data_IF_114434822221
#
_entry.id   IF_114434822221
#
_cell.length_a   1.000
_cell.length_b   1.000
_cell.length_c   1.000
_cell.angle_alpha   90.00
_cell.angle_beta   90.00
_cell.angle_gamma   90.00
#
_symmetry.space_group_name_H-M   'P 1'
#
loop_
_entity.id
_entity.type
_entity.pdbx_description
1 polymer ?
#
# COMPACT_ATOMS: atom_id res chain seq x y z
N UNK A 1 -18.48 -10.50 10.12
CA UNK A 1 -18.85 -9.43 11.26
C UNK A 1 -19.37 -9.51 11.95
N UNK A 2 -19.46 -9.02 13.45
CA UNK A 2 -20.29 -9.18 14.10
C UNK A 2 -21.70 -8.29 14.27
N UNK A 3 -21.22 -6.91 13.76
CA UNK A 3 -22.42 -5.95 13.98
C UNK A 3 -22.90 -5.86 12.59
N UNK A 4 -24.81 -6.34 13.53
CA UNK A 4 -25.50 -5.90 12.20
C UNK A 4 -25.59 -4.10 11.41
N UNK A 5 -25.25 -3.42 12.01
CA UNK A 5 -25.21 -2.37 11.43
C UNK A 5 -24.16 -2.45 9.90
N UNK A 6 -23.34 -3.24 9.79
CA UNK A 6 -22.21 -2.97 8.80
C UNK A 6 -22.97 -4.51 7.81
N UNK A 7 -24.29 -5.10 7.71
CA UNK A 7 -24.64 -5.64 6.71
C UNK A 7 -24.44 -5.72 5.37
N UNK A 8 -24.67 -5.88 4.18
CA UNK A 8 -24.35 -6.14 3.00
C UNK A 8 -24.73 -4.85 2.80
N UNK A 9 -26.77 -4.97 2.75
CA UNK A 9 -27.97 -4.05 2.62
C UNK A 9 -27.30 -2.81 3.36
N UNK A 10 -27.28 -2.69 4.25
CA UNK A 10 -26.40 -1.57 5.24
C UNK A 10 -25.28 -0.91 4.31
N UNK A 11 -24.49 -1.40 3.77
CA UNK A 11 -23.29 -0.88 3.28
C UNK A 11 -23.57 -0.44 1.46
N UNK A 12 -24.48 -1.38 1.05
CA UNK A 12 -24.39 -1.01 -0.09
C UNK A 12 -24.79 0.42 -0.43
N UNK A 13 -25.69 1.64 0.06
CA UNK A 13 -25.99 2.04 -0.34
C UNK A 13 -24.92 3.21 -0.47
N UNK A 14 -23.79 3.50 0.55
CA UNK A 14 -22.66 3.50 0.56
C UNK A 14 -21.22 3.07 -0.48
N UNK A 15 -21.61 2.25 -0.93
CA UNK A 15 -20.53 1.79 -2.18
C UNK A 15 -21.16 2.07 -3.37
N UNK A 16 -22.52 2.47 -3.84
CA UNK A 16 -23.45 3.25 -4.40
C UNK A 16 -23.19 4.69 -4.66
N UNK A 17 -22.54 5.13 -3.34
CA UNK A 17 -22.67 6.38 -3.32
C UNK A 17 -21.15 7.26 -3.63
N UNK A 18 -20.33 5.33 -3.46
CA UNK A 18 -18.48 5.78 -3.69
C UNK A 18 -18.07 6.34 -4.91
N UNK A 19 -19.35 5.50 -5.83
CA UNK A 19 -18.44 5.45 -7.38
C UNK A 19 -19.42 6.11 -8.62
N UNK A 20 -19.03 6.47 -9.44
CA UNK A 20 -19.40 6.70 -11.07
C UNK A 20 -19.12 5.37 -11.88
N UNK A 21 -19.76 4.13 -11.62
CA UNK A 21 -19.79 2.74 -12.95
C UNK A 21 -20.00 3.27 -14.37
N UNK A 22 -18.95 3.18 -15.19
CA UNK A 22 -18.91 3.88 -16.53
C UNK A 22 -19.39 2.57 -17.57
N UNK A 23 -19.49 1.55 -16.93
CA UNK A 23 -19.62 0.18 -17.70
C UNK A 23 -21.18 -0.02 -17.92
N UNK A 24 -21.72 -0.34 -16.27
CA UNK A 24 -22.91 -1.03 -16.19
C UNK A 24 -23.84 0.32 -15.67
N UNK A 25 -23.22 1.36 -15.58
CA UNK A 25 -24.14 2.81 -14.71
C UNK A 25 -25.31 2.58 -14.02
N UNK A 26 -25.68 3.12 -13.20
CA UNK A 26 -26.48 3.68 -11.77
C UNK A 26 -27.38 2.35 -12.47
N UNK A 27 -27.52 1.45 -10.69
CA UNK A 27 -28.50 0.55 -10.97
C UNK A 27 -28.80 0.12 -9.03
N UNK A 28 -29.08 -1.38 -9.82
CA UNK A 28 -29.58 -1.81 -7.43
C UNK A 28 -28.39 -1.98 -7.04
N UNK A 29 -27.15 -1.86 -7.74
CA UNK A 29 -26.02 -3.07 -7.13
C UNK A 29 -24.71 -1.29 -7.58
N UNK A 30 -24.76 -0.84 -8.62
CA UNK A 30 -23.75 0.27 -8.43
C UNK A 30 -24.34 1.96 -8.64
N UNK A 31 -23.24 2.77 -8.59
CA UNK A 31 -23.44 4.15 -7.99
C UNK A 31 -23.61 4.89 -9.58
N UNK A 32 -23.77 6.28 -9.98
CA UNK A 32 -23.84 6.87 -11.08
C UNK A 32 -23.12 8.44 -10.86
N UNK A 33 -22.78 8.76 -9.67
CA UNK A 33 -22.70 10.23 -9.61
C UNK A 33 -21.81 10.01 -8.39
N UNK A 34 -20.91 9.17 -8.16
CA UNK A 34 -20.07 9.58 -6.62
C UNK A 34 -18.86 9.75 -7.50
N UNK A 35 -17.94 9.88 -6.83
CA UNK A 35 -16.55 11.03 -7.11
C UNK A 35 -15.33 9.82 -7.76
N UNK A 36 -15.68 8.37 -7.26
CA UNK A 36 -14.75 7.37 -7.96
C UNK A 36 -15.13 7.30 -9.14
N UNK A 37 -14.64 7.46 -10.75
CA UNK A 37 -15.27 7.13 -11.62
C UNK A 37 -14.04 5.23 -12.15
N UNK A 38 -15.35 4.49 -12.27
CA UNK A 38 -14.82 3.10 -12.30
C UNK A 38 -15.19 2.60 -13.57
N UNK A 39 -14.11 1.55 -14.67
CA UNK A 39 -14.03 1.11 -15.57
C UNK A 39 -13.63 -0.26 -15.19
N UNK A 40 -13.70 -0.98 -17.00
CA UNK A 40 -13.85 -1.94 -16.85
C UNK A 40 -13.10 -2.40 -18.19
N UNK A 41 -11.53 -2.82 -18.63
CA UNK A 41 -11.11 -2.82 -19.62
C UNK A 41 -11.41 -4.24 -19.93
N UNK A 42 -12.06 -4.39 -21.49
CA UNK A 42 -12.00 -5.71 -21.85
C UNK A 42 -10.91 -6.76 -22.28
N UNK A 43 -10.35 -7.89 -22.38
CA UNK A 43 -9.33 -8.52 -22.58
C UNK A 43 -8.84 -8.28 -24.44
N UNK A 44 -7.75 -7.08 -24.26
CA UNK A 44 -7.81 -7.39 -25.82
C UNK A 44 -6.20 -7.67 -25.93
N UNK A 45 -5.27 -8.02 -25.59
CA UNK A 45 -4.20 -8.71 -25.30
C UNK A 45 -4.14 -9.81 -25.82
N UNK A 46 -3.28 -10.47 -26.66
CA UNK A 46 -3.48 -12.11 -27.11
C UNK A 46 -2.82 -13.02 -26.00
N UNK A 47 -1.93 -12.57 -25.08
CA UNK A 47 -1.73 -13.05 -23.62
C UNK A 47 -3.34 -13.05 -22.40
N UNK A 48 -3.99 -11.91 -22.51
CA UNK A 48 -5.19 -11.94 -21.90
C UNK A 48 -6.07 -12.92 -22.56
N UNK A 49 -6.45 -12.78 -23.57
CA UNK A 49 -7.85 -13.40 -24.51
C UNK A 49 -7.58 -14.97 -24.38
N UNK A 50 -5.87 -15.39 -24.89
CA UNK A 50 -5.69 -16.97 -24.66
C UNK A 50 -5.67 -17.38 -23.12
N UNK A 51 -5.36 -16.82 -22.05
CA UNK A 51 -5.99 -16.94 -20.75
C UNK A 51 -7.53 -17.00 -20.68
N UNK A 52 -8.56 -16.09 -21.22
CA UNK A 52 -9.79 -16.01 -21.16
C UNK A 52 -10.11 -17.60 -21.78
N UNK A 53 -9.95 -17.23 -22.79
CA UNK A 53 -9.96 -18.94 -23.56
C UNK A 53 -9.92 -19.71 -22.89
N UNK A 54 -9.08 -20.18 -22.37
CA UNK A 54 -8.50 -20.91 -21.18
C UNK A 54 -9.55 -21.19 -20.15
N UNK A 55 -10.08 -20.16 -19.71
CA UNK A 55 -10.99 -20.61 -18.79
C UNK A 55 -12.15 -20.91 -18.69
N UNK A 56 -12.55 -20.66 -20.24
CA UNK A 56 -14.27 -21.02 -20.72
C UNK A 56 -13.66 -22.13 -21.49
N UNK A 57 -12.67 -22.82 -21.48
CA UNK A 57 -12.70 -24.13 -21.96
C UNK A 57 -12.35 -25.22 -20.94
N UNK A 58 -12.18 -24.76 -19.79
CA UNK A 58 -12.09 -25.65 -18.54
C UNK A 58 -13.71 -25.37 -17.63
N UNK A 59 -14.38 -24.65 -18.46
CA UNK A 59 -15.94 -24.66 -18.23
C UNK A 59 -16.44 -23.57 -17.19
N UNK A 60 -15.24 -22.43 -16.56
CA UNK A 60 -15.49 -21.38 -16.30
C UNK A 60 -16.15 -20.29 -17.08
N UNK A 61 -17.74 -20.23 -15.95
CA UNK A 61 -18.35 -18.87 -16.46
C UNK A 61 -17.57 -17.66 -17.04
N UNK A 62 -18.07 -16.70 -17.91
CA UNK A 62 -18.05 -15.34 -18.25
C UNK A 62 -18.72 -14.84 -16.75
N UNK A 63 -17.58 -13.56 -15.99
CA UNK A 63 -17.89 -12.71 -14.84
C UNK A 63 -18.09 -11.15 -15.31
N UNK A 64 -18.64 -10.89 -16.51
CA UNK A 64 -18.73 -9.60 -16.99
C UNK A 64 -18.42 -8.23 -15.94
N UNK A 65 -18.53 -8.88 -14.23
CA UNK A 65 -18.72 -7.80 -13.29
C UNK A 65 -18.75 -8.04 -11.80
N UNK A 66 -16.81 -8.05 -11.73
CA UNK A 66 -16.92 -8.63 -10.59
C UNK A 66 -17.47 -7.96 -8.88
N UNK A 67 -18.53 -6.67 -9.29
CA UNK A 67 -18.58 -6.01 -8.12
C UNK A 67 -20.26 -6.34 -8.05
N UNK A 68 -20.41 -7.49 -8.81
CA UNK A 68 -21.40 -8.01 -8.74
C UNK A 68 -21.67 -9.04 -7.65
N UNK A 69 -23.18 -9.94 -7.66
CA UNK A 69 -22.96 -11.34 -6.95
C UNK A 69 -23.51 -12.35 -7.39
N UNK A 70 -22.89 -12.54 -8.74
CA UNK A 70 -23.21 -13.21 -9.43
C UNK A 70 -22.00 -14.23 -8.96
N UNK A 71 -22.12 -15.25 -9.90
CA UNK A 71 -21.56 -17.10 -10.08
C UNK A 71 -19.95 -16.22 -10.30
N UNK A 72 -18.55 -17.12 -9.62
CA UNK A 72 -17.38 -16.86 -10.00
C UNK A 72 -16.87 -17.35 -11.33
N UNK A 73 -16.47 -16.37 -11.77
CA UNK A 73 -15.73 -16.45 -13.17
C UNK A 73 -14.76 -16.07 -13.93
N UNK A 74 -14.31 -16.25 -15.01
CA UNK A 74 -13.19 -15.63 -15.69
C UNK A 74 -14.23 -13.67 -16.33
N UNK A 75 -13.41 -12.53 -15.72
CA UNK A 75 -13.46 -11.16 -16.58
C UNK A 75 -12.86 -10.49 -16.38
N UNK A 76 -13.17 -8.87 -16.28
CA UNK A 76 -12.48 -8.06 -16.13
C UNK A 76 -12.44 -7.85 -14.98
N UNK A 77 -10.93 -6.79 -14.53
CA UNK A 77 -11.63 -6.13 -13.27
C UNK A 77 -11.70 -4.68 -13.14
N UNK A 78 -12.55 -4.52 -12.57
CA UNK A 78 -13.12 -2.75 -12.39
C UNK A 78 -11.87 -2.16 -11.72
N UNK A 79 -11.29 -1.24 -12.61
CA UNK A 79 -10.66 -0.16 -12.14
C UNK A 79 -11.10 1.08 -11.69
N UNK A 80 -10.09 2.03 -11.20
CA UNK A 80 -10.18 3.66 -11.10
C UNK A 80 -8.95 4.19 -12.41
N UNK A 81 -8.89 3.51 -13.33
CA UNK A 81 -8.15 4.14 -13.91
C UNK A 81 -8.83 4.93 -15.33
N UNK A 82 -9.45 6.00 -15.30
CA UNK A 82 -9.93 6.30 -16.60
C UNK A 82 -9.16 7.05 -17.86
N UNK A 83 -9.56 6.87 -19.13
CA UNK A 83 -8.66 7.69 -20.17
C UNK A 83 -6.78 8.00 -19.92
N UNK A 84 -6.73 6.36 -19.06
CA UNK A 84 -5.20 6.48 -19.12
C UNK A 84 -4.65 6.63 -17.86
N UNK A 85 -5.70 7.95 -17.07
CA UNK A 85 -5.47 8.23 -15.49
C UNK A 85 -6.01 7.28 -14.13
N UNK A 86 -4.95 6.87 -14.12
CA UNK A 86 -5.75 6.22 -12.49
C UNK A 86 -6.06 7.86 -11.03
N UNK A 87 -7.06 7.44 -10.81
CA UNK A 87 -7.81 8.28 -9.94
C UNK A 87 -7.68 7.64 -8.53
N UNK A 88 -6.79 8.32 -7.48
CA UNK A 88 -6.99 8.30 -6.24
C UNK A 88 -7.80 8.89 -5.54
N UNK A 89 -8.03 8.72 -4.35
CA UNK A 89 -9.00 9.29 -3.54
C UNK A 89 -9.19 10.35 -3.27
N UNK A 90 -7.16 10.90 -3.01
CA UNK A 90 -7.43 12.49 -2.74
C UNK A 90 -7.52 13.32 -4.00
N UNK A 91 -7.28 12.84 -5.19
CA UNK A 91 -7.77 13.32 -6.07
C UNK A 91 -9.21 13.48 -6.61
N UNK A 92 -9.99 12.74 -6.19
CA UNK A 92 -11.67 12.21 -6.20
C UNK A 92 -12.48 12.94 -5.63
N UNK A 93 -11.82 12.99 -3.42
CA UNK A 93 -12.46 13.90 -2.50
C UNK A 93 -12.42 14.98 -2.32
N UNK A 94 -10.34 15.84 -2.65
CA UNK A 94 -10.19 16.69 -2.54
C UNK A 94 -9.70 17.77 -3.90
N UNK A 95 -10.95 17.91 -4.65
CA UNK A 95 -10.88 18.82 -5.77
C UNK A 95 -10.62 20.49 -5.26
N UNK A 96 -10.40 21.24 -6.63
CA UNK A 96 -9.69 22.30 -5.52
C UNK A 96 -11.01 23.16 -5.28
N UNK A 97 -12.14 22.89 -5.66
CA UNK A 97 -13.24 23.25 -5.05
C UNK A 97 -13.83 23.02 -3.45
N UNK A 98 -12.96 21.90 -3.33
CA UNK A 98 -13.31 21.52 -1.73
C UNK A 98 -12.07 22.14 -0.97
N UNK A 99 -10.96 21.91 -1.37
CA UNK A 99 -9.35 21.95 -0.84
C UNK A 99 -10.05 23.90 -0.54
N UNK A 100 -10.51 24.98 -1.35
CA UNK A 100 -11.29 26.06 -1.28
C UNK A 100 -11.84 26.22 0.04
N UNK A 101 -12.36 25.26 0.53
CA UNK A 101 -13.72 25.44 1.62
C UNK A 101 -13.08 25.85 2.83
N UNK A 102 -13.35 27.27 3.39
CA UNK A 102 -12.77 27.77 4.63
C UNK A 102 -12.93 27.14 5.71
N UNK A 103 -13.86 26.03 6.00
CA UNK A 103 -13.87 25.30 7.51
C UNK A 103 -13.11 23.53 6.96
N UNK A 104 -12.12 23.96 6.22
CA UNK A 104 -11.28 22.40 5.90
C UNK A 104 -9.50 23.17 5.55
N UNK A 105 -8.57 22.48 6.05
CA UNK A 105 -7.61 22.88 6.03
C UNK A 105 -6.45 21.45 5.83
N UNK A 106 -5.72 21.26 5.06
CA UNK A 106 -4.48 20.65 4.79
C UNK A 106 -3.67 20.53 4.85
N UNK A 107 -3.26 20.09 6.01
CA UNK A 107 -1.51 19.73 6.19
C UNK A 107 -1.16 18.40 5.78
N UNK A 108 -0.12 18.86 4.51
CA UNK A 108 0.70 17.68 4.36
C UNK A 108 2.02 17.79 4.91
N UNK A 109 2.88 16.51 5.02
CA UNK A 109 4.54 16.59 5.10
C UNK A 109 4.16 16.91 6.79
N UNK A 110 3.23 16.23 7.59
CA UNK A 110 3.02 16.57 8.67
C UNK A 110 2.63 15.29 9.20
N UNK A 111 3.54 14.43 10.07
CA UNK A 111 3.07 12.86 10.90
C UNK A 111 2.96 13.32 12.27
N UNK A 112 1.58 12.35 12.47
CA UNK A 112 0.94 12.62 13.79
C UNK A 112 1.60 11.43 14.64
N UNK A 113 2.36 12.15 15.42
CA UNK A 113 3.07 10.98 16.64
C UNK A 113 2.21 10.30 17.77
N UNK A 114 1.06 11.18 18.52
CA UNK A 114 0.39 10.49 19.58
C UNK A 114 -1.04 11.39 19.44
N UNK A 115 -2.10 10.50 19.33
CA UNK A 115 -2.88 11.37 20.40
C UNK A 115 -2.79 11.92 21.99
N UNK A 116 -3.41 12.89 22.06
CA UNK A 116 -3.82 13.68 23.27
C UNK A 116 -5.05 12.82 24.46
N UNK A 117 -4.74 12.48 24.63
CA UNK A 117 -6.28 12.12 26.21
C UNK A 117 -5.79 12.99 27.09
N UNK A 118 -6.85 13.18 27.27
CA UNK A 118 -7.23 13.88 28.99
C UNK A 118 -8.55 13.32 29.16
N UNK A 119 -8.66 12.88 30.53
CA UNK A 119 -9.46 12.73 31.42
C UNK A 119 -10.96 11.48 30.64
N UNK A 120 -9.68 10.38 29.80
CA UNK A 120 -10.82 9.21 29.09
C UNK A 120 -11.15 10.04 27.65
N UNK A 121 -10.74 11.15 27.46
CA UNK A 121 -11.32 11.50 25.81
C UNK A 121 -10.25 12.40 25.12
N UNK A 122 -10.26 11.90 23.60
CA UNK A 122 -9.14 12.56 22.85
C UNK A 122 -9.77 14.31 22.38
N UNK A 123 -8.34 14.87 22.82
CA UNK A 123 -8.43 16.41 23.08
C UNK A 123 -7.83 16.80 21.79
N UNK A 124 -7.12 15.74 21.12
CA UNK A 124 -5.96 16.58 20.30
C UNK A 124 -5.16 15.60 19.96
N UNK A 125 -4.17 15.98 18.88
CA UNK A 125 -2.94 15.22 18.44
C UNK A 125 -1.71 15.91 18.61
N UNK A 126 -0.36 15.13 18.66
CA UNK A 126 0.58 15.99 18.57
C UNK A 126 1.40 15.44 16.97
N UNK A 127 1.49 16.83 16.60
CA UNK A 127 2.03 16.77 15.16
C UNK A 127 3.84 16.78 15.50
N UNK A 128 3.95 16.38 14.32
CA UNK A 128 5.84 17.08 13.72
C UNK A 128 5.68 16.97 12.51
N UNK A 129 6.23 18.19 12.23
CA UNK A 129 6.62 18.81 10.40
C UNK A 129 7.92 19.61 11.22
N UNK A 130 8.74 19.30 9.66
CA UNK A 130 10.03 19.58 10.01
C UNK A 130 11.17 19.30 11.16
N UNK A 131 10.76 18.08 11.87
CA UNK A 131 11.34 17.90 13.16
C UNK A 131 10.35 18.81 14.35
N UNK A 132 9.88 19.36 14.21
CA UNK A 132 9.15 20.67 15.52
C UNK A 132 7.94 19.47 16.08
N UNK A 133 7.81 19.69 16.76
CA UNK A 133 6.32 18.98 17.58
C UNK A 133 5.40 20.25 17.92
N UNK A 134 4.58 20.15 17.69
CA UNK A 134 3.23 20.71 18.05
C UNK A 134 2.11 20.20 18.54
N UNK A 135 1.36 20.87 19.18
CA UNK A 135 0.29 19.86 19.34
C UNK A 135 -1.50 20.49 18.66
N UNK A 136 -1.92 20.06 17.97
CA UNK A 136 -3.26 20.52 17.15
C UNK A 136 -4.16 19.78 18.26
N UNK A 137 -4.67 20.94 18.80
CA UNK A 137 -6.58 20.89 19.76
C UNK A 137 -7.60 20.05 18.81
N UNK A 138 -8.43 19.27 19.23
CA UNK A 138 -9.52 19.06 18.62
C UNK A 138 -10.48 18.34 19.30
N UNK A 139 -11.94 18.71 19.11
CA UNK A 139 -13.20 18.40 19.30
C UNK A 139 -13.01 16.56 19.62
N UNK A 140 -13.18 16.27 18.16
CA UNK A 140 -12.92 15.05 18.15
C UNK A 140 -11.89 14.52 17.33
N UNK A 141 -11.45 13.53 17.04
CA UNK A 141 -9.84 12.62 17.03
C UNK A 141 -10.50 11.29 15.97
N UNK A 142 -10.24 11.42 15.01
CA UNK A 142 -10.84 10.40 13.36
C UNK A 142 -9.07 9.68 13.20
N UNK A 143 -9.02 8.32 13.42
CA UNK A 143 -7.63 7.89 12.76
C UNK A 143 -8.17 7.10 11.69
N UNK A 144 -7.29 7.73 10.36
CA UNK A 144 -7.35 7.17 8.99
C UNK A 144 -6.38 6.70 8.71
N UNK A 145 -5.14 6.47 9.29
CA UNK A 145 -3.85 6.30 9.34
C UNK A 145 -3.44 4.48 8.43
N UNK A 146 -4.35 4.14 8.00
CA UNK A 146 -4.54 2.69 7.87
C UNK A 146 -3.97 1.48 9.14
N UNK A 147 -4.41 0.16 8.05
CA UNK A 147 -4.57 -0.49 9.27
C UNK A 147 -3.47 -0.59 10.16
N UNK A 148 -2.43 -0.71 9.73
CA UNK A 148 -0.70 -1.01 10.35
C UNK A 148 -0.82 0.56 11.08
N UNK A 149 -0.78 1.65 10.55
CA UNK A 149 -0.05 3.16 11.05
C UNK A 149 -1.62 3.45 12.57
N UNK A 150 -2.63 3.19 11.86
CA UNK A 150 -4.12 3.41 13.41
C UNK A 150 -3.72 2.61 14.36
N UNK A 151 -3.45 0.93 14.26
CA UNK A 151 -3.05 0.25 15.73
C UNK A 151 -1.67 1.05 16.54
N UNK A 152 -0.50 0.98 15.61
CA UNK A 152 0.77 1.86 16.09
C UNK A 152 0.14 3.07 16.65
N UNK A 153 -0.53 4.26 16.27
CA UNK A 153 -0.99 5.28 16.46
C UNK A 153 -1.41 5.02 18.09
N UNK A 154 -2.33 4.23 18.26
CA UNK A 154 -3.51 3.90 19.47
C UNK A 154 -2.19 3.41 20.35
N UNK A 155 -1.44 2.76 20.07
CA UNK A 155 -0.35 2.07 21.09
C UNK A 155 0.52 3.19 21.55
N UNK A 156 1.28 4.16 20.46
CA UNK A 156 1.65 5.24 20.92
C UNK A 156 1.20 6.12 22.07
N UNK A 157 -0.33 6.24 21.75
CA UNK A 157 -0.95 6.33 22.30
C UNK A 157 -1.49 6.12 23.87
N UNK A 158 -1.00 5.28 24.63
CA UNK A 158 -1.17 4.52 25.36
C UNK A 158 -2.64 3.74 25.30
N UNK A 159 -3.23 3.52 24.01
CA UNK A 159 -4.23 2.75 23.70
C UNK A 159 -3.47 1.25 23.39
N UNK A 160 -4.04 0.50 24.09
CA UNK A 160 -2.96 -1.25 23.21
C UNK A 160 -3.12 -1.82 24.73
N UNK A 161 -2.14 -3.57 24.21
CA UNK A 161 -2.35 -4.62 25.07
C UNK A 161 -1.22 -4.02 26.26
N UNK A 162 -1.53 -4.07 27.44
CA UNK A 162 -0.42 -3.62 28.60
C UNK A 162 0.71 -3.76 28.26
N UNK A 163 1.32 -4.70 28.55
CA UNK A 163 2.42 -5.87 28.55
C UNK A 163 3.38 -5.51 27.10
N UNK A 164 2.79 -4.91 25.95
CA UNK A 164 3.32 -4.17 24.94
C UNK A 164 3.50 -2.93 25.02
N UNK A 165 3.06 -2.27 26.05
CA UNK A 165 3.06 -0.45 26.24
C UNK A 165 4.00 -0.41 27.28
N UNK A 166 3.74 -1.07 28.38
CA UNK A 166 5.05 -1.01 28.90
C UNK A 166 6.41 -1.59 29.11
N UNK A 167 6.60 -2.14 28.08
CA UNK A 167 7.88 -2.78 27.32
C UNK A 167 8.37 -1.66 26.36
N UNK A 168 7.35 -0.81 26.02
CA UNK A 168 7.99 0.10 25.13
C UNK A 168 8.13 1.44 25.64
N UNK A 169 7.89 1.10 27.29
CA UNK A 169 8.05 2.65 27.73
C UNK A 169 6.72 3.51 27.94
N UNK A 170 5.31 3.38 27.34
CA UNK A 170 4.37 3.85 26.70
C UNK A 170 3.60 3.74 27.91
N UNK A 171 3.05 4.78 28.45
CA UNK A 171 2.09 5.19 29.39
C UNK A 171 0.65 4.72 29.18
N UNK A 172 0.47 3.73 30.16
CA UNK A 172 -1.09 2.84 30.07
C UNK A 172 -2.03 3.90 29.92
N UNK A 173 -2.52 4.16 28.93
CA UNK A 173 -4.06 4.97 29.25
C UNK A 173 -5.32 3.92 29.43
N UNK A 174 -5.27 2.99 28.41
CA UNK A 174 -6.26 1.87 28.24
C UNK A 174 -5.42 0.67 27.86
N UNK A 175 -5.98 -0.11 28.67
CA UNK A 175 -5.42 -1.67 28.07
C UNK A 175 -6.54 -1.96 27.40
N UNK A 176 -6.24 -2.32 26.19
CA UNK A 176 -6.96 -2.77 24.69
C UNK A 176 -6.16 -3.98 23.69
N UNK A 177 -5.90 -5.41 25.03
CA UNK A 177 -5.23 -6.49 24.02
C UNK A 177 -5.85 -6.49 22.56
N UNK A 178 -7.28 -5.99 21.80
CA UNK A 178 -7.58 -6.57 20.64
C UNK A 178 -6.49 -5.25 19.19
N UNK A 179 -6.11 -4.17 20.32
CA UNK A 179 -5.07 -3.13 19.06
C UNK A 179 -4.34 -3.71 18.44
N UNK A 180 -4.25 -3.67 17.05
CA UNK A 180 -3.13 -4.80 16.50
C UNK A 180 -3.19 -6.02 16.39
N UNK A 181 -4.46 -6.34 17.16
CA UNK A 181 -4.57 -8.28 16.51
C UNK A 181 -5.32 -8.68 16.20
N UNK A 182 -5.51 -9.62 15.14
CA UNK A 182 -6.22 -10.00 14.17
C UNK A 182 -6.17 -9.64 12.95
N UNK A 183 -5.15 -9.42 12.40
CA UNK A 183 -4.57 -8.87 11.49
C UNK A 183 -4.44 -10.29 10.23
N UNK A 184 -5.32 -9.80 8.96
CA UNK A 184 -6.01 -10.38 7.53
C UNK A 184 -5.40 -9.70 6.64
N UNK A 185 -5.29 -10.18 5.69
CA UNK A 185 -4.31 -10.09 4.06
C UNK A 185 -4.35 -11.59 3.45
N UNK A 186 -4.33 -10.83 2.30
CA UNK A 186 -4.31 -11.74 0.93
C UNK A 186 -3.13 -12.39 0.96
N UNK A 187 -3.03 -13.69 1.24
CA UNK A 187 -2.05 -14.31 0.82
C UNK A 187 -1.64 -14.47 -0.60
N UNK A 188 -0.50 -13.82 -1.42
CA UNK A 188 -0.80 -13.72 -2.66
C UNK A 188 0.55 -15.04 -2.95
N UNK A 189 0.47 -15.65 -3.92
CA UNK A 189 1.84 -16.41 -4.93
C UNK A 189 1.93 -15.89 -6.44
N UNK A 190 2.92 -15.52 -6.84
CA UNK A 190 3.54 -15.12 -7.96
C UNK A 190 4.09 -16.20 -9.10
N UNK A 191 3.33 -16.27 -10.48
CA UNK A 191 4.24 -17.64 -10.56
C UNK A 191 3.85 -16.72 -12.27
N UNK A 192 5.39 -16.86 -12.76
CA UNK A 192 5.79 -16.23 -14.16
C UNK A 192 6.16 -17.15 -15.24
N UNK A 193 5.51 -16.28 -16.20
CA UNK A 193 5.64 -17.29 -17.85
C UNK A 193 6.11 -16.65 -18.47
N UNK A 194 7.31 -17.15 -19.34
CA UNK A 194 7.35 -16.06 -20.80
C UNK A 194 6.86 -16.89 -21.63
N UNK A 195 6.01 -16.15 -22.17
CA UNK A 195 5.71 -16.17 -23.76
C UNK A 195 6.74 -16.91 -25.23
N UNK A 196 6.26 -17.74 -25.64
CA UNK A 196 7.28 -18.25 -26.50
C UNK A 196 7.61 -17.40 -27.78
N UNK A 197 6.72 -16.59 -28.43
CA UNK A 197 7.34 -15.53 -29.09
C UNK A 197 6.61 -14.17 -28.58
N UNK A 198 7.14 -13.14 -28.74
CA UNK A 198 7.20 -11.62 -28.17
C UNK A 198 5.51 -11.10 -28.55
N UNK A 199 4.49 -10.91 -27.77
CA UNK A 199 3.00 -10.47 -27.47
C UNK A 199 3.37 -8.61 -28.18
N UNK A 200 4.32 -7.97 -27.76
CA UNK A 200 4.62 -6.66 -27.56
C UNK A 200 3.83 -6.71 -26.45
N UNK A 201 3.72 -5.25 -25.74
CA UNK A 201 3.33 -4.85 -24.65
C UNK A 201 1.41 -4.53 -24.78
N UNK A 202 1.13 -4.42 -23.00
CA UNK A 202 0.12 -4.10 -23.28
C UNK A 202 -0.38 -2.57 -23.47
N UNK A 203 -1.50 -2.43 -24.02
CA UNK A 203 -1.89 -0.89 -24.89
C UNK A 203 -2.41 -0.34 -23.73
N UNK A 204 -3.38 -0.99 -23.03
CA UNK A 204 -4.78 -0.22 -22.33
C UNK A 204 -4.70 -0.87 -20.79
N UNK A 205 -4.23 -2.08 -20.11
CA UNK A 205 -4.45 -2.40 -19.23
C UNK A 205 -3.22 -3.23 -18.65
N UNK A 206 -2.70 -3.32 -17.32
CA UNK A 206 -1.32 -4.34 -17.41
C UNK A 206 -2.34 -5.43 -16.65
N UNK A 207 -3.27 -5.07 -16.39
CA UNK A 207 -4.09 -6.62 -15.96
C UNK A 207 -4.86 -7.09 -17.23
N UNK A 208 -4.59 -8.30 -17.38
CA UNK A 208 -5.56 -8.61 -18.43
C UNK A 208 -7.01 -9.84 -17.69
N UNK A 209 -7.48 -9.82 -16.95
CA UNK A 209 -8.74 -10.23 -16.25
C UNK A 209 -8.49 -10.99 -15.05
N UNK A 210 -9.06 -11.57 -14.65
CA UNK A 210 -9.21 -12.38 -13.22
C UNK A 210 -10.30 -13.37 -13.36
N UNK A 211 -9.70 -14.69 -12.98
CA UNK A 211 -10.37 -15.84 -12.58
C UNK A 211 -10.47 -16.02 -11.41
N UNK A 212 -12.02 -16.14 -10.73
CA UNK A 212 -12.39 -16.17 -9.46
C UNK A 212 -12.87 -17.57 -9.32
N UNK A 213 -12.82 -18.39 -8.28
CA UNK A 213 -12.85 -20.05 -8.45
C UNK A 213 -12.86 -20.38 -6.88
N UNK A 214 -13.43 -21.60 -6.91
CA UNK A 214 -12.91 -22.43 -5.70
C UNK A 214 -12.00 -23.28 -5.49
N UNK A 215 -11.52 -23.57 -4.59
CA UNK A 215 -10.48 -24.40 -3.79
C UNK A 215 -10.98 -25.51 -4.04
N UNK A 216 -10.34 -26.55 -4.40
CA UNK A 216 -10.44 -28.02 -4.37
C UNK A 216 -11.23 -28.36 -3.23
N UNK A 217 -12.03 -28.87 -3.31
CA UNK A 217 -13.11 -29.66 -1.93
C UNK A 217 -13.83 -28.38 -1.30
N UNK A 218 -14.31 -27.24 -2.08
CA UNK A 218 -14.91 -26.46 -1.45
C UNK A 218 -16.09 -26.93 -2.79
N UNK A 219 -17.16 -27.86 -3.28
CA UNK A 219 -18.32 -27.73 -4.22
C UNK A 219 -19.05 -26.29 -3.76
N UNK A 220 -19.28 -26.06 -2.90
CA UNK A 220 -20.31 -24.82 -2.88
C UNK A 220 -19.25 -23.05 -2.15
N UNK A 221 -20.27 -22.08 -2.62
CA UNK A 221 -19.80 -21.00 -1.80
C UNK A 221 -19.04 -19.67 -3.10
N UNK A 222 -18.98 -18.71 -2.58
CA UNK A 222 -18.36 -17.77 -3.36
C UNK A 222 -16.35 -18.16 -3.20
N UNK A 223 -16.17 -18.39 -4.74
CA UNK A 223 -14.85 -18.51 -4.93
C UNK A 223 -13.76 -17.77 -3.40
N UNK A 224 -12.74 -18.61 -2.96
CA UNK A 224 -11.76 -18.18 -2.62
C UNK A 224 -10.53 -18.37 -3.31
N UNK A 225 -10.57 -18.37 -4.23
CA UNK A 225 -9.02 -18.18 -4.70
C UNK A 225 -9.42 -17.13 -6.41
N UNK A 226 -8.49 -16.21 -5.77
CA UNK A 226 -8.33 -15.49 -7.24
C UNK A 226 -7.33 -15.43 -7.62
N UNK A 227 -7.27 -15.88 -9.14
CA UNK A 227 -6.19 -15.71 -10.58
C UNK A 227 -6.16 -14.82 -11.24
N UNK A 228 -5.56 -13.41 -10.68
CA UNK A 228 -5.07 -12.22 -11.47
C UNK A 228 -4.14 -12.29 -12.05
N UNK A 229 -4.42 -12.29 -13.91
CA UNK A 229 -3.73 -12.29 -15.16
C UNK A 229 -2.97 -10.77 -14.94
N UNK A 230 -1.77 -11.21 -14.74
CA UNK A 230 -0.76 -9.66 -15.01
C UNK A 230 -0.14 -10.16 -16.25
N UNK A 231 -0.42 -9.08 -17.21
CA UNK A 231 0.30 -8.81 -18.34
C UNK A 231 1.60 -7.83 -18.32
N UNK A 232 1.95 -7.50 -17.45
CA UNK A 232 3.42 -7.05 -16.74
C UNK A 232 4.19 -8.11 -15.52
N UNK A 233 5.34 -8.16 -15.97
CA UNK A 233 6.28 -8.36 -14.72
C UNK A 233 6.23 -8.01 -13.24
N UNK A 234 6.09 -8.84 -12.56
CA UNK A 234 5.98 -8.25 -10.74
C UNK A 234 6.94 -7.18 -10.72
N UNK A 235 8.50 -7.23 -11.37
CA UNK A 235 9.50 -6.68 -11.33
C UNK A 235 9.17 -5.31 -12.01
N UNK A 236 8.40 -5.30 -13.05
CA UNK A 236 7.78 -3.87 -13.83
C UNK A 236 6.97 -3.29 -12.85
N UNK A 237 5.80 -3.63 -12.23
CA UNK A 237 5.00 -3.07 -11.36
C UNK A 237 5.49 -2.50 -10.82
N UNK A 238 6.73 -2.98 -9.78
CA UNK A 238 6.84 -2.83 -8.20
C UNK A 238 8.11 -1.85 -8.57
N UNK A 239 9.37 -1.96 -9.66
CA UNK A 239 10.60 -1.17 -9.81
C UNK A 239 10.51 -0.50 -11.13
N UNK A 240 8.78 -0.02 -11.64
CA UNK A 240 8.69 0.88 -12.70
C UNK A 240 9.66 1.05 -14.00
N UNK A 241 10.02 -0.68 -14.22
CA UNK A 241 10.46 -1.05 -15.16
C UNK A 241 10.06 -2.18 -16.27
N UNK A 242 9.30 -1.72 -17.12
CA UNK A 242 8.71 -2.90 -17.57
C UNK A 242 8.93 -3.57 -18.22
N UNK A 243 10.25 -3.50 -18.65
CA UNK A 243 11.25 -4.64 -19.42
C UNK A 243 10.71 -6.21 -19.44
N UNK A 244 11.28 -6.86 -20.06
CA UNK A 244 11.16 -8.92 -19.86
C UNK A 244 12.32 -8.73 -19.39
N UNK A 245 12.58 -9.78 -18.45
CA UNK A 245 13.27 -10.01 -17.64
C UNK A 245 14.65 -10.48 -18.70
N UNK A 246 15.78 -9.78 -18.82
CA UNK A 246 16.74 -9.56 -20.13
C UNK A 246 17.17 -11.55 -20.88
N UNK A 247 16.35 -11.53 -21.86
CA UNK A 247 16.88 -12.98 -22.31
C UNK A 247 18.15 -12.77 -22.44
N UNK A 248 18.40 -14.05 -21.64
CA UNK A 248 19.75 -14.41 -21.61
C UNK A 248 20.55 -14.29 -20.28
N UNK A 249 20.21 -14.38 -18.97
CA UNK A 249 20.76 -14.62 -17.79
C UNK A 249 21.53 -16.21 -18.10
N UNK A 250 22.54 -16.73 -18.95
CA UNK A 250 23.34 -17.79 -18.56
C UNK A 250 24.18 -18.26 -17.25
N UNK A 251 23.72 -17.25 -16.20
CA UNK A 251 24.04 -17.99 -14.87
C UNK A 251 22.87 -18.45 -14.04
N UNK A 252 22.59 -19.72 -14.12
CA UNK A 252 22.21 -20.51 -13.57
C UNK A 252 22.83 -20.05 -11.55
N UNK A 253 22.14 -19.05 -11.04
CA UNK A 253 22.20 -18.93 -9.54
C UNK A 253 22.01 -20.14 -8.89
N UNK A 254 23.24 -20.70 -8.15
CA UNK A 254 23.20 -21.72 -7.75
C UNK A 254 22.63 -22.31 -6.50
N UNK A 255 20.98 -21.94 -6.15
CA UNK A 255 20.23 -21.91 -4.71
C UNK A 255 19.61 -23.43 -5.16
N UNK A 256 19.62 -24.14 -6.37
CA UNK A 256 18.93 -25.43 -6.31
C UNK A 256 19.81 -26.21 -6.88
N UNK A 257 20.73 -26.67 -5.77
CA UNK A 257 20.92 -27.99 -5.58
C UNK A 257 22.36 -28.35 -4.89
N UNK A 258 22.27 -28.62 -3.87
CA UNK A 258 23.93 -29.18 -2.95
C UNK A 258 24.63 -30.58 -3.68
N UNK A 259 25.49 -30.36 -4.54
CA UNK A 259 26.40 -31.53 -4.35
C UNK A 259 26.62 -32.20 -5.33
N UNK A 260 26.78 -31.47 -7.00
CA UNK A 260 27.37 -31.63 -8.14
C UNK A 260 27.90 -30.84 -8.59
N UNK A 261 29.35 -31.00 -8.98
CA UNK A 261 30.22 -29.76 -9.74
C UNK A 261 30.61 -30.29 -10.80
N UNK A 262 30.13 -30.81 -12.11
CA UNK A 262 30.34 -30.77 -13.40
C UNK A 262 29.90 -29.90 -14.37
N UNK A 263 30.23 -29.11 -15.47
CA UNK A 263 29.55 -28.47 -16.44
C UNK A 263 30.01 -30.09 -17.72
N UNK A 264 28.04 -29.67 -18.23
CA UNK A 264 27.86 -30.76 -18.70
C UNK A 264 28.26 -29.60 -20.22
N UNK A 265 29.03 -30.49 -21.13
CA UNK A 265 29.38 -29.53 -22.79
C UNK A 265 28.84 -30.08 -23.38
N UNK A 266 28.19 -29.05 -24.40
CA UNK A 266 27.18 -29.15 -25.46
C UNK A 266 27.55 -28.00 -26.69
N UNK A 267 28.87 -28.04 -27.33
CA UNK A 267 28.97 -26.86 -28.67
C UNK A 267 27.73 -27.49 -29.80
N UNK A 268 27.92 -27.23 -30.95
CA UNK A 268 29.01 -26.08 -31.37
C UNK A 268 28.69 -25.02 -31.83
N UNK A 269 29.55 -24.06 -31.80
CA UNK A 269 30.18 -23.18 -32.79
C UNK A 269 29.64 -22.08 -33.52
N UNK A 270 29.14 -21.36 -33.22
CA UNK A 270 28.77 -19.39 -34.06
C UNK A 270 29.66 -18.78 -33.50
N UNK A 271 30.44 -17.65 -34.89
CA UNK A 271 31.75 -17.27 -35.01
C UNK A 271 31.08 -15.60 -34.16
N UNK A 272 31.76 -15.24 -33.44
CA UNK A 272 32.00 -13.67 -33.01
C UNK A 272 32.52 -12.91 -33.83
N UNK A 273 32.57 -11.27 -34.11
CA UNK A 273 33.45 -10.48 -34.77
C UNK A 273 33.35 -9.48 -33.17
N UNK A 274 34.59 -9.18 -33.07
CA UNK A 274 35.08 -8.37 -31.81
C UNK A 274 34.30 -7.21 -31.37
N UNK A 275 34.05 -6.85 -30.30
CA UNK A 275 33.74 -5.80 -28.91
C UNK A 275 34.31 -4.62 -29.39
N UNK A 276 33.32 -3.26 -29.20
CA UNK A 276 33.98 -2.08 -29.08
C UNK A 276 33.33 -1.47 -27.28
N UNK A 277 34.62 -1.24 -26.68
CA UNK A 277 34.40 -0.96 -25.26
C UNK A 277 34.43 0.84 -24.96
N UNK A 278 33.20 0.66 -23.99
CA UNK A 278 32.79 2.12 -23.38
C UNK A 278 32.41 1.79 -22.05
N UNK A 279 33.40 2.21 -21.35
CA UNK A 279 33.26 2.45 -19.55
C UNK A 279 32.41 4.15 -19.25
N UNK A 280 31.34 3.68 -18.50
CA UNK A 280 31.01 5.03 -18.25
C UNK A 280 30.35 4.01 -16.39
N UNK A 281 30.82 4.31 -15.25
CA UNK A 281 30.22 4.90 -13.89
C UNK A 281 28.83 4.48 -13.40
N UNK A 282 29.09 3.21 -12.60
CA UNK A 282 27.78 3.09 -11.45
C UNK A 282 27.48 3.84 -10.62
N UNK A 283 26.28 4.41 -10.23
CA UNK A 283 26.02 5.33 -8.97
C UNK A 283 25.07 4.36 -8.22
N UNK A 284 25.90 3.69 -7.22
CA UNK A 284 24.75 3.23 -6.07
C UNK A 284 24.19 3.73 -5.04
N UNK A 285 23.02 3.99 -5.45
CA UNK A 285 22.01 4.17 -4.13
C UNK A 285 22.02 3.22 -3.53
N UNK A 286 22.44 3.18 -1.86
CA UNK A 286 21.63 2.52 -0.93
C UNK A 286 20.43 2.06 -0.48
N UNK A 287 19.52 1.43 -0.86
CA UNK A 287 18.45 1.17 -0.04
C UNK A 287 18.54 0.55 1.12
N UNK A 288 18.19 1.23 2.56
CA UNK A 288 18.49 0.67 3.51
C UNK A 288 16.69 -0.37 4.19
N UNK A 289 16.85 -2.07 4.10
CA UNK A 289 15.74 -2.54 4.38
C UNK A 289 16.03 -2.56 6.01
N UNK A 290 14.87 -1.84 6.75
CA UNK A 290 14.55 -2.09 7.90
C UNK A 290 13.64 -3.32 7.89
N UNK A 291 14.43 -4.60 8.37
CA UNK A 291 13.40 -5.38 8.96
C UNK A 291 12.74 -5.35 10.35
N UNK A 292 11.21 -6.03 10.05
CA UNK A 292 10.60 -5.67 11.36
C UNK A 292 10.23 -7.54 11.14
N UNK A 293 11.06 -7.99 12.60
CA UNK A 293 10.14 -9.17 12.89
C UNK A 293 9.06 -9.72 13.88
N UNK A 294 8.39 -10.53 13.57
CA UNK A 294 7.34 -10.54 14.43
C UNK A 294 7.66 -11.35 15.65
N UNK A 295 6.81 -10.79 16.70
CA UNK A 295 7.22 -11.50 18.05
C UNK A 295 6.78 -13.49 18.06
N UNK A 296 8.42 -13.55 18.20
CA UNK A 296 7.92 -15.35 18.14
C UNK A 296 8.92 -16.34 18.54
N UNK A 297 9.28 -15.63 19.64
CA UNK A 297 11.23 -16.18 20.20
C UNK A 297 11.82 -15.50 21.13
N UNK A 298 12.18 -16.46 22.54
CA UNK A 298 13.10 -16.11 23.30
C UNK A 298 14.52 -16.26 22.77
N UNK A 299 15.37 -15.37 22.96
CA UNK A 299 16.62 -15.62 22.92
C UNK A 299 17.39 -15.27 24.56
N UNK A 300 18.93 -16.36 24.30
CA UNK A 300 19.22 -15.81 25.96
C UNK A 300 19.81 -14.32 26.45
N UNK A 301 19.85 -14.05 27.46
CA UNK A 301 20.30 -13.34 28.25
C UNK A 301 22.04 -12.78 27.48
N UNK A 302 22.58 -11.78 26.97
CA UNK A 302 23.82 -11.70 27.21
C UNK A 302 23.52 -9.81 27.18
N UNK A 303 24.59 -9.48 28.45
CA UNK A 303 24.78 -7.98 29.00
C UNK A 303 25.41 -7.68 28.48
N UNK A 304 24.86 -5.84 27.83
CA UNK A 304 26.10 -4.84 27.31
C UNK A 304 25.83 -4.08 28.78
N UNK A 305 27.08 -2.83 28.87
CA UNK A 305 26.77 -2.31 29.71
C UNK A 305 26.23 -0.80 29.94
N UNK A 306 25.97 -0.03 30.54
CA UNK A 306 24.93 1.29 30.50
C UNK A 306 26.25 2.84 29.92
N UNK A 307 25.44 3.25 28.73
CA UNK A 307 26.20 4.80 28.53
C UNK A 307 26.23 5.79 29.42
N UNK A 308 27.30 6.76 29.84
CA UNK A 308 27.29 7.38 30.68
C UNK A 308 26.02 8.66 30.17
N UNK A 309 25.41 9.08 31.37
CA UNK A 309 24.46 10.37 31.38
C UNK A 309 25.47 11.43 31.73
N UNK A 310 25.37 12.62 30.63
CA UNK A 310 26.68 14.10 31.36
C UNK A 310 25.37 15.14 30.85
N UNK A 311 24.77 15.65 32.06
CA UNK A 311 24.52 17.11 32.03
C UNK A 311 25.47 17.89 31.96
N UNK A 312 25.33 19.85 31.40
CA UNK A 312 25.55 20.56 32.53
C UNK A 312 24.70 21.72 32.70
N UNK A 313 25.09 21.99 34.07
CA UNK A 313 24.23 22.73 34.95
C UNK A 313 24.65 24.64 34.31
N UNK A 314 23.46 25.27 34.84
CA UNK A 314 23.95 26.91 34.63
C UNK A 314 24.42 27.48 35.50
N UNK A 315 24.96 29.02 34.76
CA UNK A 315 24.54 30.25 35.93
C UNK A 315 26.48 30.72 35.29
N UNK A 316 26.31 31.92 34.76
CA UNK A 316 25.59 33.40 34.91
C UNK A 316 25.41 34.48 34.70
N UNK A 317 25.06 35.31 34.70
CA UNK A 317 24.98 36.84 33.88
C UNK A 317 25.97 37.64 34.73
N UNK A 318 25.95 39.44 34.18
CA UNK A 318 24.98 40.36 34.43
C UNK A 318 25.47 41.19 33.13
N UNK A 319 24.83 42.88 33.17
CA UNK A 319 23.52 42.97 32.39
C UNK A 319 23.56 44.39 31.73
N UNK A 320 22.59 44.92 30.47
CA UNK A 320 21.89 45.93 30.28
C UNK A 320 23.15 46.85 29.27
N UNK A 321 22.42 47.93 28.72
CA UNK A 321 20.97 48.63 29.54
C UNK A 321 20.29 48.85 28.02
N UNK A 322 18.65 49.93 28.28
CA UNK A 322 18.11 50.42 27.80
C UNK A 322 17.76 51.29 26.89
N UNK A 323 17.33 51.60 25.80
CA UNK A 323 16.61 52.60 25.53
C UNK A 323 15.48 52.14 25.18
N UNK A 324 14.25 53.45 24.73
CA UNK A 324 12.87 53.72 24.50
C UNK A 324 12.74 54.71 23.22
N UNK A 325 11.45 54.63 22.61
CA UNK A 325 11.04 54.59 21.44
C UNK A 325 10.53 56.42 20.45
N UNK A 326 10.89 55.79 19.60
CA UNK A 326 9.93 56.87 18.29
C UNK A 326 8.95 56.37 17.44
N UNK A 327 8.01 57.73 17.29
CA UNK A 327 6.94 57.72 16.95
C UNK A 327 6.75 57.74 14.87
N UNK A 328 6.04 57.30 14.49
CA UNK A 328 5.37 57.37 13.24
C UNK A 328 5.23 58.81 12.71
N UNK A 329 5.13 59.46 11.72
CA UNK A 329 3.58 59.84 10.73
C UNK A 329 3.42 59.61 10.01
N UNK A 330 2.24 59.91 9.50
CA UNK A 330 0.96 60.13 8.69
C UNK A 330 1.27 60.68 7.16
N UNK A 331 1.11 59.82 6.00
CA UNK A 331 0.58 60.46 4.84
C UNK A 331 0.93 61.52 3.69
N UNK A 332 0.81 61.71 2.78
CA UNK A 332 -0.70 61.61 2.15
C UNK A 332 -0.83 61.03 1.07
#
# INVERSE_FOLDING_TARGET
MGNPAWSYANVLPHLRALETDLDHGPGELHGGEGPMRIRRVAPSHPAAVAFRDAAYALGFPPDPDKNDQGPPGFGPVPSNSVDGLRRNTALSYLTPDVLDRPNLTLLSGCRVRRVVIARDRATGVVVERDQVRTTVDAGAVVLSAGALATAHLLQLSGIGPRGCLERAGVPVVRDVPAVGARFSDHPQLALEWLPRRDLGAPADSWLGGCLHLASTGREEGPGDLEVLQSLTPMAGLVGGNAGPPARRCRSWSPLCCPGRREPCDCGPRIRTPPRASTTTTSVRRATGAACVRPCGSPLPSSTLPPWPASRPDRSAHPPRPRGRPVARPVDP
#
